data_IF_302526793077
#
_entry.id   IF_302526793077
#
_cell.length_a   1.000
_cell.length_b   1.000
_cell.length_c   1.000
_cell.angle_alpha   90.00
_cell.angle_beta   90.00
_cell.angle_gamma   90.00
#
_symmetry.space_group_name_H-M   'P 1'
#
loop_
_entity.id
_entity.type
_entity.pdbx_description
1 polymer ?
#
# COMPACT_ATOMS: atom_id res chain seq x y z
N UNK A 1 25.96 -28.59 -9.78
CA UNK A 1 25.79 -28.81 -8.15
C UNK A 1 26.70 -27.14 -7.56
N UNK A 2 25.44 -26.90 -6.78
CA UNK A 2 26.31 -25.59 -6.21
C UNK A 2 27.35 -25.80 -5.03
N UNK A 3 28.50 -25.09 -5.46
CA UNK A 3 30.02 -25.22 -4.74
C UNK A 3 29.73 -23.78 -4.02
N UNK A 4 29.88 -24.11 -2.39
CA UNK A 4 30.23 -22.86 -1.37
C UNK A 4 32.13 -23.02 -1.54
N UNK A 5 32.64 -21.90 -1.29
CA UNK A 5 33.52 -21.53 -0.25
C UNK A 5 34.10 -20.98 0.64
N UNK A 6 34.97 -21.23 0.91
CA UNK A 6 35.09 -20.28 2.31
C UNK A 6 36.95 -20.17 2.67
N UNK A 7 37.14 -18.75 2.35
CA UNK A 7 38.59 -18.34 2.72
C UNK A 7 38.61 -17.37 3.68
N UNK A 8 39.13 -18.17 4.54
CA UNK A 8 39.68 -16.90 5.91
C UNK A 8 40.84 -17.55 6.60
N UNK A 9 42.09 -16.88 6.80
CA UNK A 9 43.54 -16.38 6.96
C UNK A 9 43.96 -18.09 6.48
N UNK A 10 44.57 -19.02 6.96
CA UNK A 10 44.83 -20.23 6.45
C UNK A 10 43.96 -21.11 5.71
N UNK A 11 42.68 -21.16 6.19
CA UNK A 11 41.71 -21.90 5.79
C UNK A 11 40.96 -21.67 4.31
N UNK A 12 40.86 -22.97 3.79
CA UNK A 12 40.46 -22.69 1.99
C UNK A 12 39.22 -23.99 1.92
N UNK A 13 38.48 -24.14 2.54
CA UNK A 13 37.21 -25.15 2.23
C UNK A 13 36.40 -24.78 1.21
N UNK A 14 36.23 -26.23 0.47
CA UNK A 14 34.65 -26.44 -0.33
C UNK A 14 33.45 -26.91 1.03
N UNK A 15 32.03 -26.76 0.26
CA UNK A 15 31.31 -27.57 0.81
C UNK A 15 30.21 -27.34 -0.73
N UNK A 16 29.62 -28.33 -1.17
CA UNK A 16 28.72 -28.66 -1.95
C UNK A 16 27.40 -29.62 -1.78
N UNK A 17 25.87 -28.92 -1.93
CA UNK A 17 25.49 -30.22 -1.52
C UNK A 17 24.92 -30.37 -2.97
N UNK A 18 24.02 -31.46 -3.53
CA UNK A 18 22.78 -31.65 -4.38
C UNK A 18 21.97 -32.58 -3.96
N UNK A 19 20.72 -32.24 -4.33
CA UNK A 19 19.18 -32.59 -3.99
C UNK A 19 18.96 -33.65 -5.03
N UNK A 20 18.39 -34.76 -4.95
CA UNK A 20 18.07 -35.88 -5.66
C UNK A 20 16.54 -36.45 -5.44
N UNK A 21 15.52 -35.81 -5.78
CA UNK A 21 14.54 -36.93 -4.90
C UNK A 21 14.37 -36.48 -3.68
N UNK A 22 13.87 -37.50 -2.75
CA UNK A 22 14.08 -37.81 -1.50
C UNK A 22 15.13 -37.93 -0.61
N UNK A 23 16.82 -37.65 -1.09
CA UNK A 23 18.25 -37.70 -0.58
C UNK A 23 18.90 -36.15 -1.06
N UNK A 24 19.63 -36.08 -0.47
CA UNK A 24 20.64 -35.07 -0.53
C UNK A 24 22.33 -35.80 -0.19
N UNK A 25 23.05 -35.26 -1.21
CA UNK A 25 24.60 -35.80 -1.02
C UNK A 25 25.30 -34.02 -0.85
N UNK A 26 25.77 -34.47 0.33
CA UNK A 26 26.85 -33.48 0.24
C UNK A 26 28.21 -33.44 0.36
N UNK A 27 29.15 -32.55 -0.21
CA UNK A 27 30.06 -32.93 -0.48
C UNK A 27 31.34 -31.83 0.23
N UNK A 28 32.46 -32.26 0.50
CA UNK A 28 33.16 -31.02 1.39
C UNK A 28 34.85 -31.34 1.85
N UNK A 29 35.56 -30.22 1.62
CA UNK A 29 36.95 -30.82 1.70
C UNK A 29 37.78 -29.14 1.68
N UNK A 30 38.85 -29.46 1.86
CA UNK A 30 39.61 -28.42 1.53
C UNK A 30 39.90 -28.39 -0.37
N UNK A 31 40.16 -27.02 -0.55
CA UNK A 31 40.18 -26.46 -2.00
C UNK A 31 41.24 -27.00 -2.79
N UNK A 32 41.12 -27.93 -3.74
CA UNK A 32 42.41 -28.68 -4.12
C UNK A 32 42.75 -30.56 -3.74
N UNK A 33 41.33 -30.69 -3.01
CA UNK A 33 41.19 -32.26 -2.61
C UNK A 33 40.07 -32.76 -3.07
N UNK A 34 39.71 -33.94 -3.09
CA UNK A 34 38.46 -35.28 -3.75
C UNK A 34 37.53 -34.48 -2.49
N UNK A 35 37.93 -34.27 -1.02
CA UNK A 35 36.61 -34.33 0.11
C UNK A 35 36.15 -35.10 0.23
N UNK A 36 34.94 -35.16 1.42
CA UNK A 36 34.33 -36.38 1.71
C UNK A 36 32.92 -36.31 1.45
N UNK A 37 32.20 -37.10 1.03
CA UNK A 37 30.97 -36.84 0.86
C UNK A 37 29.83 -37.74 1.40
N UNK A 38 28.86 -37.66 1.39
CA UNK A 38 27.85 -38.37 2.85
C UNK A 38 26.20 -37.42 2.03
N UNK A 39 26.07 -38.88 1.66
CA UNK A 39 24.39 -39.00 1.79
C UNK A 39 23.55 -39.21 2.33
N UNK A 40 22.24 -39.00 2.55
CA UNK A 40 21.22 -39.09 3.36
C UNK A 40 19.66 -38.98 2.53
N UNK A 41 19.16 -39.52 3.27
CA UNK A 41 17.66 -40.23 2.47
C UNK A 41 16.73 -39.99 3.55
N UNK A 42 15.62 -39.24 2.95
CA UNK A 42 14.59 -38.92 3.94
C UNK A 42 13.35 -39.33 3.47
N UNK A 43 12.04 -39.00 4.08
CA UNK A 43 10.76 -39.95 3.97
C UNK A 43 10.05 -39.49 2.80
N UNK A 44 10.20 -38.26 2.38
CA UNK A 44 9.54 -37.84 1.07
C UNK A 44 10.70 -36.34 0.59
N UNK A 45 10.07 -35.86 -0.66
CA UNK A 45 11.08 -35.05 -1.05
C UNK A 45 11.05 -33.32 -0.60
N UNK A 46 9.84 -33.43 -0.43
CA UNK A 46 9.75 -32.07 0.96
C UNK A 46 10.29 -31.96 2.13
N UNK A 47 10.93 -33.18 2.58
CA UNK A 47 11.60 -33.12 3.70
C UNK A 47 12.95 -33.72 3.34
N UNK A 48 13.46 -33.91 2.36
CA UNK A 48 14.81 -33.35 1.92
C UNK A 48 15.43 -32.17 1.43
N UNK A 49 13.93 -30.99 0.77
CA UNK A 49 14.43 -29.82 0.50
C UNK A 49 14.34 -29.12 1.71
N UNK A 50 13.32 -29.19 3.13
CA UNK A 50 13.83 -28.53 3.93
C UNK A 50 14.87 -28.80 4.76
N UNK A 51 15.51 -30.26 4.78
CA UNK A 51 16.42 -30.21 5.66
C UNK A 51 18.10 -29.19 4.62
N UNK A 52 17.77 -29.55 3.21
CA UNK A 52 19.03 -29.00 2.35
C UNK A 52 18.93 -27.90 2.54
N UNK A 53 17.90 -27.02 2.64
CA UNK A 53 17.78 -25.32 2.69
C UNK A 53 18.00 -24.79 4.02
N UNK A 54 18.07 -26.00 4.87
CA UNK A 54 18.80 -25.45 6.75
C UNK A 54 20.65 -25.59 6.21
N UNK A 55 20.77 -26.45 5.65
CA UNK A 55 22.28 -26.77 5.63
C UNK A 55 22.72 -25.31 4.96
N UNK A 56 22.06 -25.08 3.92
CA UNK A 56 22.27 -23.82 3.19
C UNK A 56 22.67 -22.74 3.82
N UNK A 57 21.70 -22.19 4.27
CA UNK A 57 21.69 -21.56 5.33
C UNK A 57 22.56 -21.41 6.56
N UNK A 58 22.65 -22.53 6.80
CA UNK A 58 23.44 -22.57 7.99
C UNK A 58 25.27 -22.61 7.35
N UNK A 59 25.77 -22.99 6.49
CA UNK A 59 26.82 -22.46 6.18
C UNK A 59 27.79 -21.25 5.11
N UNK A 60 26.47 -20.04 4.68
CA UNK A 60 26.20 -19.17 4.74
C UNK A 60 26.19 -17.97 5.23
N UNK A 61 25.56 -18.70 6.64
CA UNK A 61 25.79 -17.76 7.95
C UNK A 61 27.13 -18.22 8.65
N UNK A 62 27.89 -19.38 8.50
CA UNK A 62 29.27 -19.47 8.68
C UNK A 62 30.50 -19.02 7.70
N UNK A 63 30.00 -17.84 6.87
CA UNK A 63 30.78 -16.95 5.68
C UNK A 63 31.21 -17.96 4.59
N UNK A 64 30.61 -19.55 4.32
CA UNK A 64 31.07 -19.95 2.88
C UNK A 64 29.84 -19.31 2.18
N UNK A 65 30.39 -18.51 0.32
CA UNK A 65 30.05 -17.82 -0.69
C UNK A 65 30.14 -18.86 -1.64
N UNK A 66 29.00 -19.06 -2.10
CA UNK A 66 28.83 -19.71 -3.22
C UNK A 66 29.92 -19.10 -4.66
N UNK A 67 30.22 -19.96 -4.96
CA UNK A 67 31.30 -20.10 -5.91
C UNK A 67 31.40 -20.36 -7.67
N UNK A 68 31.30 -19.88 -8.37
CA UNK A 68 31.00 -19.96 -9.68
C UNK A 68 29.87 -19.10 -10.88
N UNK A 69 29.91 -17.80 -10.58
CA UNK A 69 28.84 -17.22 -11.26
C UNK A 69 30.49 -16.56 -12.47
N UNK A 70 30.42 -17.20 -13.43
CA UNK A 70 31.53 -16.92 -14.16
C UNK A 70 31.47 -17.86 -15.72
N UNK A 71 31.01 -17.01 -16.76
CA UNK A 71 30.53 -17.99 -18.27
C UNK A 71 31.13 -18.84 -19.32
N UNK A 72 29.98 -20.18 -18.88
CA UNK A 72 30.23 -21.02 -20.62
C UNK A 72 29.17 -20.97 -20.82
N UNK A 73 28.42 -20.62 -22.21
CA UNK A 73 27.93 -20.45 -23.38
C UNK A 73 27.92 -21.87 -24.11
N UNK A 74 26.89 -23.18 -23.73
CA UNK A 74 26.43 -24.03 -25.01
C UNK A 74 25.50 -24.41 -24.64
N UNK A 75 24.24 -24.06 -25.57
CA UNK A 75 23.40 -24.88 -26.23
C UNK A 75 22.21 -26.36 -25.76
N UNK A 76 22.01 -25.59 -24.51
CA UNK A 76 20.26 -26.96 -24.61
C UNK A 76 19.55 -26.46 -24.26
N UNK A 77 17.70 -25.85 -24.90
CA UNK A 77 16.63 -25.83 -24.52
C UNK A 77 16.40 -25.34 -23.64
N UNK A 78 16.33 -24.93 -22.25
CA UNK A 78 15.93 -24.01 -21.41
C UNK A 78 16.44 -22.56 -21.02
N UNK A 79 15.77 -21.59 -21.54
CA UNK A 79 15.98 -20.42 -21.38
C UNK A 79 15.13 -19.90 -19.74
N UNK A 80 16.07 -19.32 -19.08
CA UNK A 80 15.63 -18.59 -18.33
C UNK A 80 14.88 -18.55 -16.71
N UNK A 81 15.55 -19.18 -15.72
CA UNK A 81 15.41 -18.72 -14.22
C UNK A 81 15.44 -16.98 -13.87
N UNK A 82 16.04 -16.20 -14.67
CA UNK A 82 16.05 -14.37 -14.31
C UNK A 82 15.63 -13.88 -15.20
N UNK A 83 14.40 -13.06 -14.75
CA UNK A 83 13.52 -12.44 -15.89
C UNK A 83 14.49 -11.54 -16.71
N UNK A 84 13.87 -10.91 -17.95
CA UNK A 84 14.46 -10.23 -18.77
C UNK A 84 14.54 -8.43 -18.36
N UNK A 85 15.37 -8.28 -18.65
CA UNK A 85 15.58 -6.75 -18.44
C UNK A 85 16.07 -5.83 -19.47
N UNK A 86 15.46 -4.65 -20.02
CA UNK A 86 15.93 -4.00 -20.96
C UNK A 86 15.93 -1.97 -20.43
N UNK A 87 16.77 -1.27 -19.48
CA UNK A 87 16.61 -0.01 -19.06
C UNK A 87 16.11 0.71 -19.92
N UNK A 88 16.21 1.08 -21.01
CA UNK A 88 16.06 1.66 -22.88
C UNK A 88 14.85 1.98 -22.55
N UNK A 89 14.82 0.42 -22.95
CA UNK A 89 13.02 0.07 -23.38
C UNK A 89 11.56 0.32 -21.77
N UNK A 90 12.29 -0.09 -20.41
CA UNK A 90 12.09 0.41 -19.16
C UNK A 90 11.37 1.63 -18.88
N UNK A 91 12.69 2.49 -19.33
CA UNK A 91 12.24 3.95 -18.86
C UNK A 91 11.65 4.56 -20.30
N UNK A 92 10.96 4.21 -21.02
CA UNK A 92 10.19 4.87 -22.02
C UNK A 92 8.60 4.54 -21.27
N UNK A 93 8.99 2.89 -20.67
CA UNK A 93 7.14 2.45 -19.85
C UNK A 93 7.19 3.51 -18.81
N UNK A 94 8.21 3.63 -17.90
CA UNK A 94 8.42 4.98 -16.56
C UNK A 94 7.86 5.91 -16.99
N UNK A 95 8.16 6.68 -18.30
CA UNK A 95 7.85 8.26 -18.56
C UNK A 95 6.55 8.12 -19.12
N UNK A 96 5.90 7.24 -19.37
CA UNK A 96 4.72 7.31 -19.78
C UNK A 96 3.90 5.70 -19.54
N UNK A 97 3.16 5.26 -18.36
CA UNK A 97 2.88 4.35 -17.44
C UNK A 97 1.70 3.53 -18.79
N UNK A 98 1.09 4.39 -19.09
CA UNK A 98 -0.12 3.84 -19.80
C UNK A 98 0.00 3.98 -21.24
N UNK A 99 1.18 3.95 -21.81
CA UNK A 99 1.43 4.20 -22.69
C UNK A 99 1.92 2.40 -23.69
N UNK A 100 0.82 2.37 -24.32
CA UNK A 100 0.62 0.77 -25.34
C UNK A 100 1.60 0.53 -25.71
N UNK A 101 2.09 1.52 -26.59
CA UNK A 101 3.01 1.28 -27.77
C UNK A 101 4.33 0.43 -27.25
N UNK A 102 4.87 1.12 -25.71
CA UNK A 102 6.00 1.18 -25.48
C UNK A 102 5.82 -0.46 -24.79
N UNK A 103 4.85 -0.82 -24.40
CA UNK A 103 4.99 -2.10 -23.63
C UNK A 103 5.05 -3.09 -25.10
N UNK A 104 4.23 -2.56 -26.52
CA UNK A 104 4.15 -3.88 -27.37
C UNK A 104 5.61 -3.99 -27.90
N UNK A 105 6.42 -2.79 -28.07
CA UNK A 105 7.33 -2.67 -28.17
C UNK A 105 8.91 -3.42 -27.62
N UNK A 106 8.37 -3.18 -25.98
CA UNK A 106 9.13 -4.43 -25.01
C UNK A 106 8.65 -5.86 -25.28
N UNK A 107 7.48 -6.10 -25.41
CA UNK A 107 6.65 -7.27 -25.62
C UNK A 107 7.38 -8.32 -26.93
N UNK A 108 8.01 -7.15 -27.98
CA UNK A 108 8.58 -7.93 -29.25
C UNK A 108 9.86 -8.60 -28.81
N UNK A 109 10.45 -7.48 -27.77
CA UNK A 109 11.93 -7.82 -27.37
C UNK A 109 12.06 -8.72 -26.27
N UNK A 110 11.25 -8.77 -25.20
CA UNK A 110 11.11 -10.04 -24.38
C UNK A 110 10.79 -11.67 -24.91
N UNK A 111 10.09 -11.33 -25.86
CA UNK A 111 9.51 -12.81 -26.58
C UNK A 111 10.55 -13.30 -27.77
N UNK A 112 11.74 -12.31 -28.19
CA UNK A 112 12.79 -12.34 -28.36
C UNK A 112 14.01 -12.89 -27.47
N UNK A 113 13.61 -12.70 -26.38
CA UNK A 113 14.70 -13.17 -25.22
C UNK A 113 14.00 -14.36 -24.25
N UNK A 114 12.70 -15.01 -25.14
CA UNK A 114 12.09 -15.78 -24.61
C UNK A 114 11.43 -16.06 -23.50
N UNK A 115 11.70 -14.80 -22.81
CA UNK A 115 10.84 -14.40 -21.82
C UNK A 115 9.16 -14.62 -21.71
N UNK A 116 8.11 -15.40 -20.74
CA UNK A 116 6.79 -15.21 -21.48
C UNK A 116 5.90 -14.22 -21.25
N UNK A 117 6.61 -12.91 -20.51
CA UNK A 117 5.74 -11.72 -20.44
C UNK A 117 5.20 -11.14 -21.78
N UNK A 118 6.46 -11.47 -22.52
CA UNK A 118 6.25 -11.09 -23.50
C UNK A 118 4.92 -11.51 -24.60
N UNK A 119 4.71 -12.51 -24.24
CA UNK A 119 3.36 -12.96 -24.69
C UNK A 119 2.37 -12.98 -24.17
N UNK A 120 2.55 -12.87 -22.48
CA UNK A 120 1.46 -12.25 -21.75
C UNK A 120 1.18 -10.58 -22.02
N UNK A 121 1.93 -10.00 -22.47
CA UNK A 121 1.59 -8.52 -23.05
C UNK A 121 0.88 -8.50 -24.12
N UNK A 122 0.92 -9.25 -25.38
CA UNK A 122 0.36 -9.52 -26.62
C UNK A 122 -1.20 -9.80 -26.08
N UNK A 123 -1.00 -10.86 -25.31
CA UNK A 123 -2.31 -11.52 -24.76
C UNK A 123 -3.37 -10.42 -24.09
N UNK A 124 -2.70 -9.68 -23.66
CA UNK A 124 -3.66 -8.69 -22.44
C UNK A 124 -4.02 -7.69 -23.42
N UNK A 125 -3.26 -7.22 -23.78
CA UNK A 125 -3.17 -6.14 -25.09
C UNK A 125 -4.59 -6.82 -26.37
N UNK A 126 -4.57 -7.64 -26.86
CA UNK A 126 -5.71 -8.16 -27.41
C UNK A 126 -6.85 -8.55 -26.70
N UNK A 127 -7.20 -9.12 -25.43
CA UNK A 127 -8.11 -8.82 -24.65
C UNK A 127 -8.50 -7.22 -24.13
N UNK A 128 -8.31 -6.37 -24.78
CA UNK A 128 -8.35 -4.87 -24.24
C UNK A 128 -9.02 -4.33 -25.24
N UNK A 129 -8.74 -4.83 -26.32
CA UNK A 129 -9.15 -4.33 -28.61
C UNK A 129 -10.39 -5.45 -28.27
N UNK A 130 -10.12 -6.86 -28.15
CA UNK A 130 -11.39 -7.69 -28.33
C UNK A 130 -12.30 -7.17 -27.35
N UNK A 131 -14.13 -7.82 -27.89
CA UNK A 131 -15.13 -7.60 -27.10
C UNK A 131 -15.99 -9.41 -27.06
N UNK A 132 -16.86 -9.11 -26.06
CA UNK A 132 -17.66 -10.24 -25.85
C UNK A 132 -17.22 -11.66 -25.53
N UNK A 133 -17.21 -13.29 -25.94
CA UNK A 133 -16.80 -14.15 -26.11
C UNK A 133 -15.18 -13.78 -26.32
N UNK A 134 -14.54 -13.21 -26.87
CA UNK A 134 -13.15 -13.47 -27.79
C UNK A 134 -11.89 -12.77 -26.44
N UNK A 135 -13.01 -11.66 -26.05
CA UNK A 135 -12.53 -10.95 -24.87
C UNK A 135 -12.01 -11.84 -23.38
N UNK A 136 -13.15 -12.41 -22.96
CA UNK A 136 -13.12 -13.20 -22.44
C UNK A 136 -12.61 -14.70 -22.30
N UNK A 137 -12.42 -14.84 -23.37
CA UNK A 137 -11.13 -15.83 -23.83
C UNK A 137 -9.78 -15.92 -23.60
N UNK A 138 -9.71 -14.57 -24.49
CA UNK A 138 -8.16 -13.90 -24.00
C UNK A 138 -8.04 -13.61 -22.71
N UNK A 139 -8.76 -13.29 -22.06
CA UNK A 139 -8.62 -13.30 -20.40
C UNK A 139 -8.12 -14.50 -19.25
N UNK A 140 -8.92 -15.36 -19.83
CA UNK A 140 -8.42 -16.86 -19.54
C UNK A 140 -7.54 -17.21 -19.73
N UNK A 141 -6.79 -16.97 -20.76
CA UNK A 141 -5.92 -17.67 -21.70
C UNK A 141 -4.66 -16.39 -20.93
N UNK A 142 -4.50 -15.20 -20.38
CA UNK A 142 -3.67 -14.51 -19.66
C UNK A 142 -3.44 -15.16 -18.28
N UNK A 143 -5.00 -15.62 -17.67
CA UNK A 143 -4.44 -16.46 -16.25
C UNK A 143 -4.45 -17.63 -16.12
N UNK A 144 -4.18 -18.45 -17.49
CA UNK A 144 -3.76 -19.56 -17.60
C UNK A 144 -2.21 -19.44 -17.89
N UNK A 145 -1.58 -18.62 -18.90
CA UNK A 145 -0.23 -18.02 -19.20
C UNK A 145 0.41 -17.60 -17.69
N UNK A 146 0.20 -16.81 -16.59
CA UNK A 146 0.56 -16.68 -15.28
C UNK A 146 0.92 -17.68 -14.42
N UNK A 147 -0.54 -18.47 -14.54
CA UNK A 147 -0.41 -19.85 -13.72
C UNK A 147 0.93 -20.83 -14.42
N UNK A 148 0.63 -21.14 -15.84
CA UNK A 148 1.71 -21.66 -16.13
C UNK A 148 3.31 -21.24 -15.99
N UNK A 149 3.43 -19.81 -15.63
CA UNK A 149 4.77 -19.66 -15.72
C UNK A 149 5.15 -18.66 -14.17
N UNK A 150 4.10 -19.19 -13.02
CA UNK A 150 3.61 -18.85 -11.75
C UNK A 150 5.42 -18.61 -10.93
N UNK A 151 5.82 -19.65 -11.22
CA UNK A 151 7.54 -19.71 -10.85
C UNK A 151 8.36 -18.08 -11.08
N UNK A 152 8.21 -17.87 -12.34
CA UNK A 152 8.87 -17.11 -13.58
C UNK A 152 7.69 -15.69 -12.25
N UNK A 153 6.73 -15.50 -12.61
CA UNK A 153 5.87 -14.51 -13.04
C UNK A 153 5.66 -13.89 -11.57
N UNK A 154 5.85 -14.88 -10.46
CA UNK A 154 5.63 -14.51 -9.00
C UNK A 154 6.14 -15.19 -7.88
N UNK A 155 6.61 -16.05 -8.67
CA UNK A 155 8.00 -16.56 -7.41
C UNK A 155 7.21 -16.84 -5.97
N UNK A 156 7.98 -16.33 -4.77
CA UNK A 156 7.50 -16.92 -3.83
C UNK A 156 6.18 -16.13 -3.50
N UNK A 157 5.99 -15.02 -4.26
CA UNK A 157 4.08 -14.81 -4.07
C UNK A 157 2.93 -15.80 -4.42
N UNK A 158 3.34 -16.58 -5.40
CA UNK A 158 2.48 -17.85 -5.54
C UNK A 158 1.42 -18.17 -4.73
N UNK A 159 1.85 -18.37 -3.93
CA UNK A 159 1.11 -19.20 -2.57
C UNK A 159 0.14 -18.52 -1.73
N UNK A 160 0.90 -17.21 -2.06
CA UNK A 160 -0.08 -15.84 -1.28
C UNK A 160 -1.38 -15.77 -2.07
N UNK A 161 -1.25 -15.67 -3.79
CA UNK A 161 -2.42 -15.35 -4.63
C UNK A 161 -2.72 -16.83 -4.89
N UNK A 162 -2.95 -18.04 -4.23
CA UNK A 162 -2.72 -19.22 -4.43
C UNK A 162 -4.39 -19.48 -2.99
N UNK A 163 -3.81 -18.67 -1.87
CA UNK A 163 -4.57 -18.41 -0.87
C UNK A 163 -5.55 -17.18 -0.99
N UNK A 164 -5.41 -16.26 -1.73
CA UNK A 164 -6.18 -15.23 -1.83
C UNK A 164 -6.13 -14.25 -0.89
N UNK A 165 -4.51 -14.35 0.19
CA UNK A 165 -3.74 -12.89 0.63
C UNK A 165 -3.17 -12.04 -0.23
N UNK A 166 -3.10 -12.54 -1.38
CA UNK A 166 -2.69 -11.32 -2.33
C UNK A 166 -3.30 -11.16 -3.61
N UNK A 167 -3.79 -10.36 -3.53
CA UNK A 167 -4.94 -9.95 -5.19
C UNK A 167 -4.09 -8.84 -5.94
N UNK A 168 -4.06 -9.31 -7.49
CA UNK A 168 -3.24 -8.45 -8.44
C UNK A 168 -3.77 -7.84 -9.69
N UNK A 169 -3.73 -6.61 -9.73
CA UNK A 169 -3.83 -6.40 -10.95
C UNK A 169 -2.50 -6.16 -11.93
N UNK A 170 -3.46 -7.08 -13.09
CA UNK A 170 -1.87 -7.04 -14.28
C UNK A 170 -2.43 -5.91 -15.25
N UNK A 171 -1.01 -5.13 -15.60
CA UNK A 171 -1.31 -4.46 -16.79
C UNK A 171 -0.10 -4.99 -17.91
N UNK A 172 -0.24 -5.33 -18.74
CA UNK A 172 0.47 -5.22 -20.08
C UNK A 172 1.61 -6.02 -19.35
N UNK A 173 1.82 -7.46 -19.11
CA UNK A 173 2.73 -8.05 -18.29
C UNK A 173 3.33 -7.98 -16.82
N UNK A 174 2.83 -7.36 -16.61
CA UNK A 174 3.49 -6.53 -15.00
C UNK A 174 2.52 -5.91 -13.89
N UNK A 175 2.77 -6.24 -12.97
CA UNK A 175 1.84 -6.26 -11.77
C UNK A 175 1.46 -4.41 -11.67
N UNK A 176 0.73 -3.97 -11.96
CA UNK A 176 0.16 -2.60 -11.70
C UNK A 176 0.05 -2.33 -10.23
N UNK A 177 -1.21 -3.09 -9.58
CA UNK A 177 -0.88 -2.19 -8.23
C UNK A 177 -1.69 -4.14 -7.53
N UNK A 178 -1.16 -3.90 -6.24
CA UNK A 178 -1.51 -4.96 -5.28
C UNK A 178 -2.46 -4.74 -3.85
N UNK A 179 -3.04 -5.61 -3.67
CA UNK A 179 -3.78 -5.82 -2.43
C UNK A 179 -2.87 -7.41 -1.70
N UNK A 180 -2.26 -6.72 -0.44
CA UNK A 180 -2.15 -8.00 0.48
C UNK A 180 -2.88 -7.74 2.32
N UNK A 181 -3.75 -9.02 2.61
CA UNK A 181 -4.54 -9.08 4.13
C UNK A 181 -3.88 -10.25 4.21
N UNK A 182 -4.16 -10.83 5.48
CA UNK A 182 -4.07 -11.98 6.50
C UNK A 182 -5.85 -12.12 6.00
N UNK A 183 -5.99 -13.09 5.94
CA UNK A 183 -7.63 -14.17 5.39
C UNK A 183 -8.06 -14.25 6.81
N UNK A 184 -7.54 -14.79 7.92
CA UNK A 184 -7.90 -14.80 9.27
C UNK A 184 -7.06 -15.56 10.19
N UNK A 185 -7.26 -15.66 11.37
CA UNK A 185 -6.41 -15.72 12.61
C UNK A 185 -5.71 -16.98 12.05
N UNK A 186 -5.95 -18.17 11.75
CA UNK A 186 -5.10 -19.57 11.43
C UNK A 186 -3.95 -19.40 10.24
N UNK A 187 -4.24 -18.16 9.36
CA UNK A 187 -3.16 -17.68 8.46
C UNK A 187 -1.69 -17.94 8.76
N UNK A 188 -1.02 -18.46 7.75
CA UNK A 188 0.70 -18.31 7.63
C UNK A 188 0.99 -17.43 7.53
N UNK A 189 0.44 -16.32 6.57
CA UNK A 189 0.87 -15.73 5.66
C UNK A 189 1.55 -14.20 6.43
N UNK A 190 2.78 -14.42 6.32
CA UNK A 190 3.28 -13.02 6.09
C UNK A 190 3.39 -11.86 5.12
N UNK A 191 2.70 -11.06 5.85
CA UNK A 191 1.90 -9.68 5.04
C UNK A 191 3.21 -8.92 4.94
N UNK A 192 4.01 -8.45 5.79
CA UNK A 192 5.17 -8.01 5.83
C UNK A 192 6.04 -8.01 4.64
N UNK A 193 6.76 -9.31 4.95
CA UNK A 193 7.82 -10.49 4.23
C UNK A 193 7.21 -10.31 2.79
N UNK A 194 5.62 -10.66 2.59
CA UNK A 194 5.14 -10.68 1.00
C UNK A 194 5.26 -9.26 0.46
N UNK A 195 4.82 -7.90 1.20
CA UNK A 195 5.13 -6.79 0.57
C UNK A 195 6.53 -6.74 0.14
N UNK A 196 7.15 -6.89 1.21
CA UNK A 196 9.09 -6.91 0.72
C UNK A 196 9.42 -7.48 -0.38
N UNK A 197 8.75 -8.65 -0.70
CA UNK A 197 9.08 -10.17 -2.03
C UNK A 197 8.58 -8.78 -3.15
N UNK A 198 7.12 -8.17 -2.89
CA UNK A 198 7.02 -7.86 -4.03
C UNK A 198 7.40 -6.93 -4.44
N UNK A 199 7.48 -5.74 -3.95
CA UNK A 199 8.36 -5.00 -4.32
C UNK A 199 9.71 -4.70 -4.89
N UNK A 200 10.13 -6.13 -4.64
CA UNK A 200 11.75 -6.22 -5.34
C UNK A 200 11.25 -7.54 -6.46
N UNK A 201 10.03 -7.82 -6.47
CA UNK A 201 9.72 -8.87 -7.66
C UNK A 201 9.99 -8.27 -8.61
N UNK A 202 10.35 -8.66 -9.82
CA UNK A 202 10.59 -8.10 -11.66
C UNK A 202 9.18 -7.68 -12.05
N UNK A 203 8.30 -8.81 -11.42
CA UNK A 203 6.95 -8.05 -12.02
C UNK A 203 6.54 -7.32 -11.33
N UNK A 204 6.77 -6.87 -10.38
CA UNK A 204 6.39 -5.08 -9.66
C UNK A 204 6.86 -4.27 -10.45
N UNK A 205 7.69 -4.13 -11.06
CA UNK A 205 9.02 -3.02 -11.79
C UNK A 205 8.14 -1.81 -11.28
N UNK A 206 7.02 -1.70 -12.30
CA UNK A 206 6.08 -0.97 -12.46
C UNK A 206 4.70 -0.62 -11.86
N UNK A 207 4.70 -1.10 -10.71
CA UNK A 207 3.69 -1.32 -9.38
C UNK A 207 3.46 0.27 -9.14
N UNK A 208 2.25 0.61 -9.78
CA UNK A 208 1.54 2.06 -8.86
C UNK A 208 0.41 2.05 -8.20
N UNK A 209 -0.01 0.97 -7.57
CA UNK A 209 -1.08 0.64 -6.23
C UNK A 209 -0.38 -0.49 -5.39
N UNK A 210 -0.24 0.57 -4.06
CA UNK A 210 -0.31 -1.21 -3.09
C UNK A 210 -0.93 -0.62 -1.87
N UNK A 211 -2.09 -1.81 -1.62
CA UNK A 211 -3.21 -1.72 -0.41
C UNK A 211 -2.50 -2.20 0.39
N UNK A 212 -2.65 -2.61 1.55
CA UNK A 212 -2.65 -3.56 2.74
C UNK A 212 -3.21 -3.71 3.74
N UNK A 213 -4.03 -4.31 4.17
CA UNK A 213 -5.58 -4.51 4.78
C UNK A 213 -5.05 -5.34 6.14
N UNK A 214 -5.60 -6.52 6.49
CA UNK A 214 -4.93 -7.33 8.20
C UNK A 214 -3.59 -7.25 8.12
N UNK A 215 -2.70 -6.89 9.29
CA UNK A 215 -1.24 -7.28 8.73
C UNK A 215 -1.19 -8.64 10.17
N UNK A 216 -2.59 -8.72 11.00
CA UNK A 216 -2.26 -9.51 12.13
C UNK A 216 -3.96 -9.57 12.96
N UNK A 217 -4.34 -10.19 13.60
CA UNK A 217 -5.90 -10.20 13.94
C UNK A 217 -5.74 -10.40 15.56
N UNK A 218 -4.45 -10.16 16.08
CA UNK A 218 -4.63 -9.86 17.65
C UNK A 218 -4.41 -8.29 17.65
N UNK A 219 -3.32 -7.66 17.32
CA UNK A 219 -3.10 -6.61 17.00
C UNK A 219 -2.15 -5.91 15.82
N UNK A 220 -3.50 -5.22 15.12
CA UNK A 220 -2.65 -4.64 13.65
C UNK A 220 -2.08 -3.70 13.90
N UNK A 221 -1.20 -4.00 12.94
CA UNK A 221 -0.18 -2.59 13.14
C UNK A 221 0.90 -2.49 11.39
N UNK A 222 0.55 -1.26 11.10
CA UNK A 222 1.55 -1.13 9.58
C UNK A 222 2.51 -0.51 9.72
N UNK A 223 3.37 -0.34 10.89
CA UNK A 223 4.85 0.22 11.12
C UNK A 223 5.81 -0.03 10.51
N UNK A 224 5.92 -1.93 10.53
CA UNK A 224 6.68 -3.15 9.94
C UNK A 224 6.32 -3.34 8.53
N UNK A 225 5.17 -2.77 7.75
CA UNK A 225 4.79 -2.38 6.35
C UNK A 225 5.83 -0.94 6.07
N UNK A 226 5.84 -0.13 6.43
CA UNK A 226 6.77 0.99 6.41
C UNK A 226 8.13 0.30 6.02
N UNK A 227 8.35 0.02 7.10
CA UNK A 227 9.67 -0.23 7.45
C UNK A 227 10.30 -1.40 6.09
N UNK A 228 9.41 -2.08 5.55
CA UNK A 228 9.74 -3.28 4.36
C UNK A 228 10.00 -2.13 3.24
N UNK A 229 9.09 -1.12 3.14
CA UNK A 229 9.17 -0.21 1.98
C UNK A 229 10.85 0.49 2.01
N UNK A 230 10.91 0.84 3.71
CA UNK A 230 12.46 1.90 3.66
C UNK A 230 13.16 0.54 3.15
N UNK A 231 13.37 -0.67 3.67
CA UNK A 231 14.44 -1.68 3.23
C UNK A 231 14.45 -1.44 1.75
N UNK A 232 13.73 -1.64 0.94
CA UNK A 232 13.79 -1.74 -0.46
C UNK A 232 13.92 -0.55 -1.31
N UNK A 233 14.56 0.56 -0.21
CA UNK A 233 14.63 1.91 -0.80
C UNK A 233 13.66 2.86 -1.46
N UNK A 234 12.25 2.30 -1.29
CA UNK A 234 11.10 3.02 -1.77
C UNK A 234 11.34 2.92 -2.90
N UNK A 235 9.71 3.09 -3.75
CA UNK A 235 9.67 3.05 -5.24
C UNK A 235 8.85 4.24 -5.97
N UNK A 236 9.53 4.90 -6.89
CA UNK A 236 9.45 5.96 -7.48
C UNK A 236 8.24 6.06 -8.53
N UNK A 237 7.70 4.59 -8.46
CA UNK A 237 6.55 4.29 -9.76
C UNK A 237 5.61 4.23 -8.58
N UNK A 238 5.26 4.25 -7.40
CA UNK A 238 4.08 3.89 -6.58
C UNK A 238 3.70 5.13 -6.47
N UNK A 239 2.38 5.58 -6.96
CA UNK A 239 1.93 6.79 -6.66
C UNK A 239 0.48 6.17 -5.89
N UNK A 240 -0.63 5.03 -5.61
CA UNK A 240 -1.18 5.08 -4.78
C UNK A 240 -1.00 4.34 -3.33
N UNK A 241 -1.29 4.36 -2.10
CA UNK A 241 -0.59 3.63 -1.17
C UNK A 241 -2.10 4.00 0.29
N UNK A 242 -2.46 2.75 0.19
CA UNK A 242 -3.25 2.09 0.84
C UNK A 242 -2.88 1.64 2.34
N UNK A 243 -2.52 2.22 3.32
CA UNK A 243 -2.56 1.19 4.49
C UNK A 243 -3.37 0.73 5.67
N UNK A 244 -4.50 -0.15 6.19
CA UNK A 244 -5.73 0.23 7.02
C UNK A 244 -6.67 -0.22 5.94
N UNK A 245 -6.48 -1.30 4.93
CA UNK A 245 -8.02 -1.78 4.42
C UNK A 245 -8.30 -2.73 4.91
N UNK A 246 -8.89 -2.63 5.96
CA UNK A 246 -9.50 -3.73 6.94
C UNK A 246 -11.18 -3.18 6.92
N UNK A 247 -11.93 -4.36 7.13
CA UNK A 247 -13.87 -4.31 7.10
C UNK A 247 -14.14 -4.79 8.66
N UNK A 248 -14.72 -3.64 8.76
CA UNK A 248 -15.48 -3.72 9.99
C UNK A 248 -16.98 -3.87 10.15
N UNK A 249 -17.12 -4.48 11.09
CA UNK A 249 -16.45 -4.99 12.35
C UNK A 249 -16.01 -6.71 12.04
N UNK A 250 -16.23 -7.10 11.47
CA UNK A 250 -16.30 -8.41 10.48
C UNK A 250 -14.21 -8.79 10.70
N UNK A 251 -13.40 -7.76 10.72
CA UNK A 251 -12.32 -8.64 10.87
C UNK A 251 -11.53 -7.44 11.87
N UNK A 252 -12.06 -6.07 12.29
CA UNK A 252 -11.32 -5.65 13.22
C UNK A 252 -11.89 -4.61 13.26
N UNK A 253 -11.81 -3.70 14.46
CA UNK A 253 -12.01 -2.47 14.82
C UNK A 253 -10.91 -1.04 14.35
N UNK A 254 -11.70 0.20 14.77
CA UNK A 254 -10.09 1.24 14.58
C UNK A 254 -9.12 1.22 15.20
N UNK A 255 -9.80 1.25 16.38
CA UNK A 255 -9.07 1.10 17.91
C UNK A 255 -7.90 0.27 18.51
N UNK A 256 -8.07 -1.06 17.73
CA UNK A 256 -7.25 -2.61 17.89
C UNK A 256 -6.27 -2.07 16.31
N UNK A 257 -6.37 -1.16 15.61
CA UNK A 257 -5.42 -1.15 14.36
C UNK A 257 -4.36 -0.06 14.72
N UNK A 258 -3.00 -0.04 14.34
CA UNK A 258 -2.31 0.88 14.65
C UNK A 258 -1.32 1.24 13.31
N UNK A 259 -0.76 2.74 13.19
CA UNK A 259 -0.24 3.27 11.97
C UNK A 259 1.34 3.43 12.56
N UNK A 260 1.32 3.40 13.72
CA UNK A 260 2.41 4.66 14.02
C UNK A 260 3.30 5.25 13.36
N UNK A 261 4.66 5.65 13.37
CA UNK A 261 5.66 5.97 12.62
C UNK A 261 6.20 5.53 11.33
N UNK A 262 5.37 6.18 10.41
CA UNK A 262 5.14 5.92 8.41
C UNK A 262 6.45 6.49 8.10
N UNK A 263 7.06 7.81 9.13
CA UNK A 263 7.87 9.08 7.62
C UNK A 263 8.72 8.72 6.98
N UNK A 264 9.37 7.30 7.49
CA UNK A 264 10.81 6.81 6.87
C UNK A 264 10.09 6.39 5.40
N UNK A 265 8.90 5.90 5.39
CA UNK A 265 8.34 5.49 3.73
C UNK A 265 7.83 6.33 3.29
N UNK A 266 7.50 7.18 3.78
CA UNK A 266 6.77 8.78 3.10
C UNK A 266 8.08 9.49 2.56
N UNK A 267 8.90 9.76 2.91
CA UNK A 267 10.27 10.24 1.92
C UNK A 267 10.85 9.41 0.99
N UNK A 268 10.85 8.70 1.20
CA UNK A 268 10.89 7.23 0.32
C UNK A 268 9.76 7.49 -1.26
N UNK A 269 8.61 7.68 -1.34
CA UNK A 269 7.47 7.55 -1.85
C UNK A 269 7.20 9.39 -2.04
N UNK A 270 7.68 9.79 -3.21
CA UNK A 270 7.92 11.20 -3.48
C UNK A 270 6.99 11.45 -4.84
N UNK A 271 6.29 10.37 -5.06
CA UNK A 271 5.02 10.52 -6.52
C UNK A 271 4.16 9.69 -6.07
N UNK A 272 3.98 9.69 -4.73
CA UNK A 272 2.25 9.39 -4.63
C UNK A 272 1.36 10.51 -4.71
N UNK A 273 0.60 9.98 -5.44
CA UNK A 273 -0.88 11.03 -5.76
C UNK A 273 -1.77 10.51 -4.90
N UNK A 274 -2.05 9.57 -4.29
CA UNK A 274 -2.99 8.92 -3.61
C UNK A 274 -2.29 8.52 -2.24
N UNK A 275 -2.87 8.97 -0.91
CA UNK A 275 -2.56 8.57 0.53
C UNK A 275 -3.45 8.07 1.27
N UNK A 276 -4.23 6.99 1.65
CA UNK A 276 -5.07 6.54 2.51
C UNK A 276 -4.56 5.80 3.53
N UNK A 277 -4.67 6.45 4.70
CA UNK A 277 -4.32 5.69 5.76
C UNK A 277 -5.36 5.58 6.96
N UNK A 278 -5.54 4.41 7.63
CA UNK A 278 -6.70 4.14 8.60
C UNK A 278 -6.16 3.33 9.70
N UNK A 279 -6.05 3.75 10.87
CA UNK A 279 -5.80 3.12 12.14
C UNK A 279 -5.31 4.76 13.42
N UNK A 280 -5.25 4.15 14.21
CA UNK A 280 -4.32 5.12 15.59
C UNK A 280 -3.34 5.49 15.49
N UNK A 281 -3.13 5.98 16.86
CA UNK A 281 -1.54 6.39 16.65
C UNK A 281 -0.57 6.99 15.63
N UNK A 282 -1.25 7.09 15.06
CA UNK A 282 -0.44 7.67 13.67
C UNK A 282 0.99 9.16 13.99
N UNK A 283 2.07 8.60 13.44
CA UNK A 283 3.04 9.85 13.34
C UNK A 283 3.78 9.76 12.23
N UNK A 284 3.66 11.15 11.40
CA UNK A 284 3.75 11.22 9.96
C UNK A 284 4.94 11.92 9.82
N UNK A 285 5.66 12.87 10.82
CA UNK A 285 7.05 13.93 10.41
C UNK A 285 6.81 15.09 9.51
N UNK A 286 7.68 15.16 9.00
CA UNK A 286 7.80 16.54 8.41
C UNK A 286 7.04 15.59 6.77
N UNK A 287 5.94 16.01 6.16
CA UNK A 287 5.43 15.32 5.13
C UNK A 287 5.78 17.11 4.17
N UNK A 288 6.01 15.95 2.61
CA UNK A 288 6.68 16.67 1.62
C UNK A 288 6.06 15.65 0.51
N UNK A 289 4.91 15.90 0.35
CA UNK A 289 4.65 14.97 -1.34
C UNK A 289 3.92 15.91 -2.46
N UNK A 290 4.58 16.40 -3.49
CA UNK A 290 4.59 17.38 -3.88
C UNK A 290 3.65 17.34 -5.24
N UNK A 291 3.31 15.53 -5.44
CA UNK A 291 2.39 14.94 -6.40
C UNK A 291 1.21 14.37 -5.93
N UNK A 292 0.81 14.74 -4.66
CA UNK A 292 -0.23 14.03 -4.18
C UNK A 292 -1.74 15.04 -4.68
N UNK A 293 -2.21 14.60 -4.74
CA UNK A 293 -3.63 14.72 -5.18
C UNK A 293 -4.89 14.48 -4.14
N UNK A 294 -4.83 13.67 -3.22
CA UNK A 294 -5.64 12.94 -2.68
C UNK A 294 -4.95 12.59 -1.42
N UNK A 295 -5.68 13.02 -0.20
CA UNK A 295 -5.42 12.68 1.31
C UNK A 295 -6.59 12.58 2.15
N UNK A 296 -6.27 10.97 2.93
CA UNK A 296 -7.32 10.89 3.68
C UNK A 296 -6.80 9.85 4.40
N UNK A 297 -7.06 10.68 5.80
CA UNK A 297 -6.59 9.98 7.05
C UNK A 297 -8.08 9.06 8.41
N UNK A 298 -7.96 8.22 8.21
CA UNK A 298 -9.22 7.95 8.85
C UNK A 298 -8.77 7.15 10.70
N UNK A 299 -9.31 7.87 11.56
CA UNK A 299 -8.89 7.13 12.96
C UNK A 299 -10.06 7.60 14.34
N UNK A 300 -10.05 6.99 15.12
CA UNK A 300 -10.57 7.42 15.99
C UNK A 300 -10.18 8.12 17.12
N UNK A 301 -9.13 8.25 17.24
CA UNK A 301 -8.04 9.52 17.67
C UNK A 301 -6.97 9.88 17.04
N UNK A 302 -6.56 10.91 16.37
CA UNK A 302 -5.80 11.79 15.58
C UNK A 302 -4.57 12.19 16.87
N UNK A 303 -3.35 12.16 17.18
CA UNK A 303 -2.20 12.31 17.85
C UNK A 303 -2.28 14.24 17.33
N UNK A 304 -2.11 14.99 18.25
CA UNK A 304 -1.55 16.39 17.93
C UNK A 304 -0.24 16.37 17.21
N UNK A 305 0.54 15.57 17.35
CA UNK A 305 2.29 15.31 16.36
C UNK A 305 1.44 15.22 14.55
N UNK A 306 0.49 14.67 14.47
CA UNK A 306 0.15 14.15 13.30
C UNK A 306 -1.13 15.02 12.94
N UNK A 307 -1.96 15.82 13.28
CA UNK A 307 -2.69 16.87 13.18
C UNK A 307 -1.64 18.33 12.54
N UNK A 308 -0.13 18.82 13.07
CA UNK A 308 0.22 19.55 12.57
C UNK A 308 1.51 19.71 11.87
N UNK A 309 1.50 17.78 11.56
CA UNK A 309 2.27 17.19 10.27
C UNK A 309 1.50 17.66 9.41
N UNK A 310 0.15 16.88 9.35
CA UNK A 310 -0.89 17.58 8.04
C UNK A 310 -0.88 19.11 7.87
N UNK A 311 -1.31 19.46 8.77
CA UNK A 311 -1.15 21.12 8.68
C UNK A 311 -0.26 21.88 8.10
N UNK A 312 1.24 21.67 8.35
CA UNK A 312 2.31 22.08 8.23
C UNK A 312 2.80 21.15 6.25
N UNK A 313 2.25 20.30 6.11
CA UNK A 313 2.73 19.83 4.82
C UNK A 313 2.41 20.46 3.69
N UNK A 314 3.43 19.80 2.57
CA UNK A 314 3.69 20.85 1.57
C UNK A 314 2.53 19.87 0.28
N UNK A 315 1.77 20.56 0.16
CA UNK A 315 0.96 19.73 -0.49
C UNK A 315 0.42 20.70 -2.32
N UNK A 316 1.56 21.03 -2.89
CA UNK A 316 0.55 21.69 -4.05
C UNK A 316 -0.16 21.40 -5.14
N UNK A 317 -0.19 20.23 -4.94
CA UNK A 317 -1.18 19.67 -6.26
C UNK A 317 -2.42 18.90 -5.40
N UNK A 318 -2.67 19.23 -4.12
CA UNK A 318 -3.17 18.67 -3.59
C UNK A 318 -4.90 18.78 -3.98
N UNK A 319 -6.01 17.95 -4.36
CA UNK A 319 -7.52 18.28 -4.52
C UNK A 319 -8.63 17.89 -4.07
N UNK A 320 -8.51 17.23 -2.73
CA UNK A 320 -8.56 16.45 -1.83
C UNK A 320 -8.06 16.68 -0.23
N UNK A 321 -8.68 17.14 0.42
CA UNK A 321 -8.14 16.78 2.23
C UNK A 321 -9.21 16.05 2.75
N UNK A 322 -8.91 15.10 3.64
CA UNK A 322 -9.82 14.44 4.58
C UNK A 322 -9.12 13.73 5.39
N UNK A 323 -9.45 14.49 6.58
CA UNK A 323 -8.81 13.75 8.15
C UNK A 323 -10.29 13.90 8.72
N UNK A 324 -10.03 12.32 9.25
CA UNK A 324 -11.04 11.93 11.04
C UNK A 324 -10.16 12.44 12.41
N UNK A 325 -10.77 13.41 13.03
CA UNK A 325 -10.06 13.78 14.12
C UNK A 325 -10.21 12.86 15.40
N UNK A 326 -11.51 12.27 15.22
CA UNK A 326 -11.97 11.09 16.38
C UNK A 326 -11.98 11.76 17.55
N UNK A 327 -11.81 11.00 18.67
CA UNK A 327 -11.97 11.34 20.38
C UNK A 327 -11.53 11.50 21.07
N UNK A 328 -11.39 12.15 22.05
CA UNK A 328 -9.93 12.12 22.96
C UNK A 328 -9.81 10.50 23.93
N UNK A 329 -10.74 10.12 24.04
CA UNK A 329 -10.60 8.61 24.96
C UNK A 329 -9.76 7.73 23.89
N UNK A 330 -9.58 8.00 22.64
CA UNK A 330 -9.13 7.04 21.61
C UNK A 330 -7.94 7.93 20.92
N UNK A 331 -7.11 8.68 21.93
CA UNK A 331 -6.02 9.85 22.05
C UNK A 331 -5.78 11.05 20.98
N UNK A 332 -7.14 11.54 20.11
CA UNK A 332 -7.46 12.57 19.73
C UNK A 332 -7.09 14.08 20.47
N UNK A 333 -6.10 14.83 19.70
CA UNK A 333 -5.98 15.78 19.84
C UNK A 333 -5.84 17.10 19.41
N UNK A 334 -5.66 18.68 19.50
CA UNK A 334 -5.94 19.55 18.78
C UNK A 334 -6.76 20.24 18.92
N UNK A 335 -7.06 21.17 18.20
CA UNK A 335 -8.11 22.00 17.88
C UNK A 335 -8.22 23.56 16.74
N UNK A 336 -9.22 24.24 16.62
CA UNK A 336 -8.97 25.06 15.42
C UNK A 336 -8.09 25.72 15.02
N UNK A 337 -7.10 25.75 16.63
CA UNK A 337 -5.54 26.64 16.53
C UNK A 337 -4.88 25.96 16.03
N UNK A 338 -4.57 24.30 15.79
CA UNK A 338 -3.74 23.85 15.55
C UNK A 338 -3.56 23.51 13.63
N UNK A 339 -4.91 23.46 12.94
CA UNK A 339 -5.36 23.22 11.66
C UNK A 339 -5.58 25.29 10.78
N UNK A 340 -5.13 26.04 11.92
CA UNK A 340 -5.34 27.44 11.39
C UNK A 340 -4.73 27.73 9.70
N UNK A 341 -3.11 26.81 9.94
CA UNK A 341 -2.26 26.48 8.20
C UNK A 341 -3.28 25.76 7.55
N UNK A 342 -4.04 24.82 7.34
CA UNK A 342 -5.20 24.68 6.25
C UNK A 342 -6.41 25.54 6.45
N UNK A 343 -6.90 25.94 7.36
CA UNK A 343 -8.24 27.17 7.79
C UNK A 343 -7.52 28.70 6.43
N UNK A 344 -6.61 29.01 6.66
CA UNK A 344 -5.66 29.50 5.97
C UNK A 344 -5.09 29.29 4.55
N UNK A 345 -5.48 28.19 3.93
CA UNK A 345 -5.14 27.62 2.68
C UNK A 345 -3.63 27.67 2.19
N UNK A 346 -2.49 27.71 3.31
CA UNK A 346 -1.24 27.41 3.63
C UNK A 346 -0.66 26.02 3.25
N UNK A 347 0.10 26.36 1.78
CA UNK A 347 0.41 24.99 0.84
C UNK A 347 -0.73 24.09 0.34
N UNK A 348 -1.94 25.22 0.02
CA UNK A 348 -2.97 24.40 -0.70
C UNK A 348 -3.77 25.05 -2.17
N UNK A 349 -2.95 25.62 -2.41
CA UNK A 349 -3.73 26.27 -3.87
C UNK A 349 -5.02 26.00 -4.83
N UNK A 350 -4.19 24.58 -4.46
CA UNK A 350 -5.31 23.86 -5.84
C UNK A 350 -6.94 22.66 -5.03
N UNK A 351 -7.09 22.97 -3.66
CA UNK A 351 -7.82 22.32 -3.01
C UNK A 351 -9.21 22.42 -3.24
N UNK A 352 -10.00 21.29 -3.47
CA UNK A 352 -11.15 21.67 -3.56
C UNK A 352 -12.42 21.04 -3.25
N UNK A 353 -11.74 19.69 -2.28
CA UNK A 353 -12.89 19.41 -1.48
C UNK A 353 -12.05 19.44 0.34
N UNK A 354 -13.15 19.65 1.07
CA UNK A 354 -12.40 19.51 2.41
C UNK A 354 -13.35 18.84 3.42
N UNK A 355 -12.86 17.56 3.75
CA UNK A 355 -12.96 17.08 4.83
C UNK A 355 -12.39 17.64 6.81
N UNK A 356 -13.45 17.92 7.24
CA UNK A 356 -12.78 18.05 8.81
C UNK A 356 -14.10 17.43 9.60
N UNK A 357 -13.64 15.75 9.34
CA UNK A 357 -14.55 14.83 9.90
C UNK A 357 -14.48 14.21 11.17
N UNK A 358 -15.90 13.78 12.09
CA UNK A 358 -15.20 13.12 12.97
C UNK A 358 -14.58 13.61 14.27
N UNK A 359 -15.06 15.11 14.31
CA UNK A 359 -14.34 16.26 15.33
C UNK A 359 -15.31 16.28 16.66
N UNK A 360 -14.75 16.26 17.10
CA UNK A 360 -15.52 17.07 19.08
C UNK A 360 -15.49 17.96 18.81
N UNK A 361 -14.43 18.88 18.05
CA UNK A 361 -14.69 20.06 18.07
C UNK A 361 -15.63 21.18 17.05
N UNK A 362 -16.79 20.01 16.38
CA UNK A 362 -17.56 20.71 15.46
C UNK A 362 -18.18 22.31 15.57
N UNK A 363 -18.60 22.24 16.48
CA UNK A 363 -19.13 23.89 16.81
C UNK A 363 -17.97 25.11 16.93
N UNK A 364 -16.93 24.83 17.32
CA UNK A 364 -15.39 25.72 17.31
C UNK A 364 -15.55 25.63 15.68
N UNK A 365 -15.55 25.07 15.02
CA UNK A 365 -15.18 24.55 13.50
C UNK A 365 -16.19 25.67 12.74
N UNK A 366 -17.59 25.06 13.06
CA UNK A 366 -18.78 26.00 12.85
C UNK A 366 -18.43 27.98 12.90
N UNK A 367 -17.93 28.11 13.86
CA UNK A 367 -17.63 29.40 14.20
C UNK A 367 -16.47 30.04 13.33
N UNK A 368 -15.46 29.04 12.97
CA UNK A 368 -13.77 29.76 12.20
C UNK A 368 -14.04 29.42 11.02
N UNK A 369 -14.46 28.49 10.19
CA UNK A 369 -14.95 28.27 8.89
C UNK A 369 -15.01 28.96 7.82
N UNK A 370 -16.40 30.14 8.79
CA UNK A 370 -16.91 31.04 7.65
C UNK A 370 -16.06 32.24 7.63
N UNK A 371 -14.66 32.16 8.02
CA UNK A 371 -14.01 32.92 8.12
C UNK A 371 -12.53 32.33 7.46
N UNK A 372 -12.96 31.39 7.21
CA UNK A 372 -11.14 30.33 6.37
C UNK A 372 -10.96 30.72 5.34
N UNK A 373 -9.75 31.30 5.02
CA UNK A 373 -9.33 31.73 3.54
C UNK A 373 -9.24 31.03 2.33
N UNK A 374 -8.87 29.47 2.67
CA UNK A 374 -9.77 28.23 2.06
C UNK A 374 -10.84 28.34 1.44
N UNK A 375 -11.68 28.61 2.28
CA UNK A 375 -13.29 28.32 1.98
C UNK A 375 -13.72 28.95 0.30
N UNK A 376 -13.08 29.94 0.22
CA UNK A 376 -13.71 30.55 -1.06
C UNK A 376 -13.17 29.80 -2.57
N UNK A 377 -12.25 29.24 -2.32
CA UNK A 377 -11.76 27.35 -3.77
C UNK A 377 -12.73 26.72 -2.85
N UNK A 378 -12.98 26.28 -2.28
CA UNK A 378 -13.99 24.56 -1.74
C UNK A 378 -15.19 24.52 -2.67
N UNK A 379 -15.26 23.68 -3.67
CA UNK A 379 -16.90 23.08 -4.18
C UNK A 379 -17.31 22.34 -3.31
N UNK A 380 -16.69 21.26 -1.90
CA UNK A 380 -17.35 21.07 -1.24
C UNK A 380 -16.51 21.07 0.22
N UNK A 381 -17.18 20.84 1.30
CA UNK A 381 -16.76 21.24 2.69
C UNK A 381 -17.77 20.08 3.26
N UNK A 382 -17.05 19.40 4.40
CA UNK A 382 -17.72 18.42 5.25
C UNK A 382 -16.72 18.24 6.64
N UNK A 383 -18.22 18.29 7.42
CA UNK A 383 -18.01 18.44 9.12
C UNK A 383 -18.87 17.53 9.23
N UNK A 384 -18.95 16.38 8.77
CA UNK A 384 -20.47 15.49 9.24
C UNK A 384 -19.09 14.38 10.71
N UNK A 385 -20.00 13.74 10.80
CA UNK A 385 -19.82 12.60 11.80
C UNK A 385 -19.46 13.22 13.43
N UNK A 386 -19.07 14.73 13.81
CA UNK A 386 -19.07 15.33 14.59
C UNK A 386 -19.97 15.51 15.50
N UNK A 387 -19.52 16.28 16.80
CA UNK A 387 -20.35 16.66 17.42
C UNK A 387 -20.96 17.93 17.51
N UNK A 388 -21.38 18.37 15.85
CA UNK A 388 -21.83 20.02 15.58
C UNK A 388 -23.63 19.43 16.69
N UNK A 389 -23.55 20.89 17.20
CA UNK A 389 -24.49 21.46 17.55
C UNK A 389 -25.95 22.46 17.34
N UNK A 390 -26.75 22.46 17.68
CA UNK A 390 -27.83 23.61 17.01
C UNK A 390 -27.16 25.02 16.97
N UNK A 391 -25.91 25.00 18.47
CA UNK A 391 -25.54 26.42 18.68
C UNK A 391 -24.44 26.49 17.35
N UNK A 392 -23.30 25.54 16.85
CA UNK A 392 -22.64 25.51 15.58
C UNK A 392 -23.20 26.13 14.34
N UNK A 393 -24.47 24.93 14.36
CA UNK A 393 -25.36 25.74 13.16
C UNK A 393 -26.33 26.69 13.06
N UNK A 394 -26.33 27.61 14.30
CA UNK A 394 -26.50 28.84 14.25
C UNK A 394 -25.49 29.88 13.54
N UNK A 395 -23.94 29.57 14.21
CA UNK A 395 -23.17 29.75 13.70
C UNK A 395 -22.88 29.90 12.47
N UNK A 396 -23.12 28.78 11.59
CA UNK A 396 -23.22 28.75 10.28
C UNK A 396 -24.60 29.17 9.42
N UNK A 397 -25.50 29.16 9.93
CA UNK A 397 -26.33 29.78 9.16
C UNK A 397 -26.43 31.78 9.28
N UNK A 398 -26.20 31.98 10.27
CA UNK A 398 -25.63 33.49 10.73
C UNK A 398 -24.31 33.92 9.58
N UNK A 399 -24.00 33.42 9.18
CA UNK A 399 -22.69 33.05 8.01
C UNK A 399 -22.94 32.78 6.60
N UNK A 400 -23.94 32.55 6.56
CA UNK A 400 -24.65 31.29 5.15
C UNK A 400 -23.92 31.92 3.71
N UNK A 401 -23.82 33.25 3.47
CA UNK A 401 -23.38 33.81 2.30
C UNK A 401 -22.05 33.17 1.99
N UNK A 402 -21.41 33.06 3.34
CA UNK A 402 -19.77 32.50 3.09
C UNK A 402 -19.64 31.24 2.30
N UNK A 403 -20.69 30.57 2.40
CA UNK A 403 -21.14 29.32 1.77
C UNK A 403 -22.00 29.00 0.34
N UNK A 404 -21.88 30.19 0.43
CA UNK A 404 -23.26 30.39 -1.15
C UNK A 404 -22.86 29.35 -2.18
N UNK A 405 -21.42 30.00 -2.87
CA UNK A 405 -20.64 28.92 -3.78
C UNK A 405 -20.20 27.47 -4.14
N UNK A 406 -20.51 26.76 -2.78
CA UNK A 406 -19.74 25.37 -2.13
C UNK A 406 -21.21 24.95 -3.01
N UNK A 407 -21.11 23.59 -3.70
CA UNK A 407 -21.65 22.31 -3.94
C UNK A 407 -22.10 21.71 -2.91
N UNK A 408 -21.36 21.48 -1.95
CA UNK A 408 -22.04 20.97 -1.11
C UNK A 408 -21.49 21.19 0.26
N UNK A 409 -22.02 21.02 1.39
CA UNK A 409 -21.91 21.45 2.90
C UNK A 409 -22.59 20.05 3.65
N UNK A 410 -21.72 19.26 3.61
CA UNK A 410 -21.70 18.06 4.60
C UNK A 410 -21.84 18.42 5.84
N UNK A 411 -23.14 17.93 6.57
CA UNK A 411 -23.31 18.09 8.39
C UNK A 411 -23.93 16.64 9.16
N UNK A 412 -23.60 15.48 7.75
CA UNK A 412 -24.43 14.29 8.35
C UNK A 412 -24.02 14.18 9.98
N UNK A 413 -24.87 12.69 10.29
CA UNK A 413 -23.79 12.68 11.30
C UNK A 413 -23.58 12.98 12.54
N UNK A 414 -23.96 14.00 12.56
CA UNK A 414 -23.86 15.21 13.93
C UNK A 414 -24.56 14.86 15.02
N UNK A 415 -25.18 16.26 15.95
CA UNK A 415 -25.71 15.87 16.89
C UNK A 415 -27.09 17.10 17.17
N UNK A 416 -27.62 17.39 15.71
CA UNK A 416 -28.41 18.81 15.41
C UNK A 416 -29.99 18.47 15.27
N UNK A 417 -30.73 19.05 16.51
CA UNK A 417 -32.03 19.06 16.61
C UNK A 417 -32.38 19.58 15.59
N UNK A 418 -33.50 19.23 15.57
CA UNK A 418 -34.80 19.43 14.72
C UNK A 418 -34.62 20.88 14.05
N UNK A 419 -34.39 22.23 15.50
CA UNK A 419 -34.17 23.52 14.90
C UNK A 419 -33.08 23.37 14.06
N UNK A 420 -31.69 22.96 14.63
CA UNK A 420 -30.45 23.16 13.90
C UNK A 420 -30.66 22.74 12.58
N UNK A 421 -31.32 21.85 12.06
CA UNK A 421 -31.94 20.88 11.07
C UNK A 421 -32.23 22.04 10.07
N UNK A 422 -33.75 22.02 10.58
CA UNK A 422 -34.47 23.36 9.88
C UNK A 422 -33.66 24.65 9.92
N UNK A 423 -32.98 25.20 10.51
CA UNK A 423 -32.22 26.15 10.79
C UNK A 423 -30.97 26.46 9.49
N UNK A 424 -30.43 25.15 9.50
CA UNK A 424 -29.36 25.00 8.51
C UNK A 424 -30.41 25.09 6.80
N UNK A 425 -30.93 23.84 6.85
CA UNK A 425 -31.76 23.67 5.41
C UNK A 425 -32.14 24.80 4.48
N UNK A 426 -32.48 25.99 5.44
CA UNK A 426 -32.90 26.80 5.37
C UNK A 426 -31.94 28.32 5.00
N UNK A 427 -31.07 27.77 5.59
CA UNK A 427 -30.04 28.93 5.28
C UNK A 427 -29.26 28.68 4.13
N UNK A 428 -28.62 27.64 4.02
CA UNK A 428 -27.58 26.67 3.39
C UNK A 428 -28.23 26.22 2.54
N UNK A 429 -29.13 26.20 1.43
CA UNK A 429 -29.93 25.08 0.56
C UNK A 429 -29.12 23.93 -0.21
N UNK A 430 -27.76 24.10 0.18
CA UNK A 430 -26.43 22.62 -0.44
C UNK A 430 -26.29 21.86 0.94
N UNK A 431 -26.80 22.33 1.96
CA UNK A 431 -26.41 21.71 3.14
C UNK A 431 -27.16 20.45 3.33
N UNK A 432 -26.18 19.69 2.95
CA UNK A 432 -26.84 17.93 3.70
C UNK A 432 -26.62 17.74 5.31
N UNK A 433 -28.34 17.57 5.87
CA UNK A 433 -27.86 17.87 7.37
C UNK A 433 -29.13 16.33 8.17
N UNK A 434 -28.96 15.27 7.38
CA UNK A 434 -29.62 14.24 7.43
C UNK A 434 -28.47 12.85 8.16
N UNK A 435 -29.32 11.62 8.78
CA UNK A 435 -28.90 11.05 9.33
C UNK A 435 -28.39 11.09 11.39
N UNK A 436 -28.84 12.25 11.69
CA UNK A 436 -28.30 12.83 13.16
C UNK A 436 -28.11 12.20 14.31
N UNK A 437 -27.35 11.75 15.10
CA UNK A 437 -27.37 11.03 15.95
C UNK A 437 -28.15 11.62 17.54
N UNK A 438 -28.46 10.84 17.90
CA UNK A 438 -29.70 10.88 19.17
C UNK A 438 -28.46 10.51 20.51
N UNK A 439 -28.57 10.84 21.13
CA UNK A 439 -27.61 10.91 22.37
C UNK A 439 -28.68 10.91 23.70
N UNK A 440 -28.73 10.37 24.88
CA UNK A 440 -29.68 9.92 26.15
C UNK A 440 -29.06 10.48 27.32
N UNK A 441 -27.61 10.94 27.40
CA UNK A 441 -26.32 11.11 28.19
C UNK A 441 -25.88 12.89 27.82
N UNK A 442 -25.14 12.87 28.77
CA UNK A 442 -24.29 14.56 28.95
C UNK A 442 -23.33 14.12 27.55
N UNK A 443 -22.68 12.83 27.59
CA UNK A 443 -21.84 13.03 26.94
C UNK A 443 -21.85 12.79 25.16
N UNK A 444 -20.91 14.13 24.73
CA UNK A 444 -21.06 14.05 23.19
C UNK A 444 -19.68 12.86 22.53
N UNK A 445 -20.04 12.39 21.17
CA UNK A 445 -18.26 11.95 21.28
C UNK A 445 -18.81 11.85 19.24
N UNK A 446 -17.53 11.80 18.82
CA UNK A 446 -17.77 11.10 16.97
C UNK A 446 -18.13 9.94 17.04
N UNK A 447 -18.75 9.70 15.57
CA UNK A 447 -19.53 8.61 15.11
C UNK A 447 -18.37 7.67 14.85
N UNK A 448 -17.14 7.60 15.07
CA UNK A 448 -15.90 6.68 15.01
C UNK A 448 -14.75 6.92 16.16
N UNK A 449 -14.80 6.14 16.48
CA UNK A 449 -14.18 6.38 18.24
C UNK A 449 -13.59 5.02 17.81
N UNK A 450 -14.57 3.75 18.76
CA UNK A 450 -14.07 2.47 18.37
C UNK A 450 -13.43 1.67 17.66
#
# INVERSE_FOLDING_TARGET
>A
MPRYEFKEGSSSKFWEITLSGNSFTARWGRIGTDGQEKTQTFGSPAEAQKEHDKLVREKEKKGYVLAGKGEDDDGDGGGGDEPASNPELEAAILKDPDNVDAYLVYSDWLQGQGDPRGELIAIQHAAAQASGTEASDLKRKATAHIKKYQTLLLGELADGVKSKEISLEWHLGFIRSARLAKQDYDSEFDVVEAVGALLKHPSARFIRGLTVGMTDFEENHYSRVADAIVEVGGLKTLQELFLGDFQYPDETEISWTYLHDISGALKLLPDLRKLRLRGGELQLGDVDLPELREFTVETGGLPLGAVKSIANAKWPKLERLEVWFGSDNYGAEGGVEDIQPILDGKGLPNLKQLGLRNSEFADALAQALPGAKVLPQLEKLDISMGTLTTEGARALADKAAAFAHLKQLDVTENILTDEGQSLLSKAIPQANVGNQREYEEDYRYAAVGE
#
